data_IF_208333327241
#
_entry.id   IF_208333327241
#
_cell.length_a   1.000
_cell.length_b   1.000
_cell.length_c   1.000
_cell.angle_alpha   90.00
_cell.angle_beta   90.00
_cell.angle_gamma   90.00
#
_symmetry.space_group_name_H-M   'P 1'
#
loop_
_entity.id
_entity.type
_entity.pdbx_description
1 polymer ?
#
# COMPACT_ATOMS: atom_id res chain seq x y z
N UNK A 1 16.65 -4.24 6.84
CA UNK A 1 16.60 -6.04 6.65
C UNK A 1 18.20 -6.34 6.55
N UNK A 2 18.48 -7.29 6.66
CA UNK A 2 19.91 -8.33 6.44
C UNK A 2 20.07 -8.61 4.95
N UNK A 3 18.60 -8.71 4.27
CA UNK A 3 18.25 -8.89 2.70
C UNK A 3 18.40 -10.47 3.06
N UNK A 4 18.03 -11.29 4.34
CA UNK A 4 17.56 -12.76 4.57
C UNK A 4 16.52 -12.82 4.33
N UNK A 5 16.00 -14.81 3.19
CA UNK A 5 14.83 -14.59 3.52
C UNK A 5 13.96 -14.91 4.83
N UNK A 6 12.74 -14.96 4.54
CA UNK A 6 12.02 -15.55 5.61
C UNK A 6 11.28 -16.84 5.62
N UNK A 7 11.74 -17.68 6.33
CA UNK A 7 10.66 -18.80 6.66
C UNK A 7 9.58 -18.83 6.87
N UNK A 8 8.25 -18.86 6.20
CA UNK A 8 7.35 -18.95 6.92
C UNK A 8 6.42 -19.95 6.30
N UNK A 9 5.81 -21.00 7.43
CA UNK A 9 5.51 -22.20 7.06
C UNK A 9 3.93 -21.73 5.90
N UNK A 10 3.36 -22.76 5.15
CA UNK A 10 2.42 -23.04 4.48
C UNK A 10 0.98 -23.29 5.57
N UNK A 11 0.69 -22.74 6.32
CA UNK A 11 -0.17 -23.02 6.73
C UNK A 11 -0.81 -21.58 7.42
N UNK A 12 -2.14 -21.31 7.46
CA UNK A 12 -3.22 -20.64 7.89
C UNK A 12 -2.65 -20.02 9.15
N UNK A 13 -2.31 -18.62 9.62
CA UNK A 13 -2.04 -18.30 10.68
C UNK A 13 -0.61 -18.20 11.06
N UNK A 14 0.19 -18.91 10.02
CA UNK A 14 1.90 -18.99 10.32
C UNK A 14 2.15 -17.70 10.68
N UNK A 15 3.17 -17.62 11.73
CA UNK A 15 3.22 -16.05 12.14
C UNK A 15 4.66 -16.45 12.00
N UNK A 16 5.47 -14.93 11.66
CA UNK A 16 6.78 -14.89 11.87
C UNK A 16 6.78 -13.41 12.42
N UNK A 17 8.00 -13.27 13.54
CA UNK A 17 8.32 -11.91 14.21
C UNK A 17 9.45 -11.89 14.28
N UNK A 18 10.32 -10.38 14.09
CA UNK A 18 11.67 -9.86 14.23
C UNK A 18 11.86 -10.03 15.59
N UNK A 19 12.70 -10.66 15.63
CA UNK A 19 13.89 -10.99 16.87
C UNK A 19 14.62 -9.67 17.13
N UNK A 20 15.03 -8.94 16.23
CA UNK A 20 15.41 -7.00 16.56
C UNK A 20 14.91 -6.63 17.47
N UNK A 21 13.87 -6.63 17.55
CA UNK A 21 12.37 -5.85 18.12
C UNK A 21 11.50 -6.50 18.45
N UNK A 22 11.55 -7.06 19.81
CA UNK A 22 9.97 -7.94 19.96
C UNK A 22 9.09 -7.08 19.41
N UNK A 23 7.82 -7.66 18.99
CA UNK A 23 7.00 -7.05 18.36
C UNK A 23 6.39 -5.62 17.24
N UNK A 24 8.10 -5.02 16.74
CA UNK A 24 8.32 -4.35 15.73
C UNK A 24 7.64 -4.48 14.64
N UNK A 25 7.74 -5.79 14.20
CA UNK A 25 7.15 -6.32 13.07
C UNK A 25 6.89 -7.62 12.80
N UNK A 26 5.83 -7.80 12.63
CA UNK A 26 5.22 -9.48 12.23
C UNK A 26 4.72 -9.16 10.73
N UNK A 27 4.73 -10.93 10.71
CA UNK A 27 4.13 -11.75 9.40
C UNK A 27 3.05 -12.60 9.53
N UNK A 28 1.97 -12.60 9.08
CA UNK A 28 0.85 -13.76 9.20
C UNK A 28 0.28 -14.08 7.96
N UNK A 29 0.52 -15.55 8.19
CA UNK A 29 0.17 -16.08 6.48
C UNK A 29 -2.14 -15.56 6.76
N UNK A 30 -2.86 -15.22 6.20
CA UNK A 30 -4.31 -15.19 6.60
C UNK A 30 -4.86 -16.32 5.96
N UNK A 31 -4.39 -17.06 4.73
CA UNK A 31 -4.43 -18.48 4.48
C UNK A 31 -3.61 -19.35 4.17
N UNK A 32 -3.51 -20.78 3.96
CA UNK A 32 -2.50 -21.59 3.86
C UNK A 32 -1.73 -20.98 2.34
N UNK A 33 -2.16 -20.46 1.39
CA UNK A 33 -0.71 -19.68 0.69
C UNK A 33 -1.87 -18.77 0.31
N UNK A 34 -0.42 -17.77 -0.97
CA UNK A 34 -0.98 -16.41 -1.79
C UNK A 34 -1.52 -15.25 -0.74
N UNK A 35 -1.68 -15.32 0.50
CA UNK A 35 -2.44 -14.09 1.30
C UNK A 35 -1.75 -14.11 2.71
N UNK A 36 -0.79 -12.50 2.65
CA UNK A 36 -0.23 -12.37 3.98
C UNK A 36 -0.79 -10.81 4.47
N UNK A 37 -0.92 -11.14 6.14
CA UNK A 37 -1.02 -9.68 6.85
C UNK A 37 0.55 -9.35 6.99
N UNK A 38 0.96 -7.98 7.57
CA UNK A 38 2.31 -7.60 7.42
C UNK A 38 2.05 -6.82 8.49
N UNK A 39 2.27 -6.71 9.87
CA UNK A 39 2.26 -5.55 10.72
C UNK A 39 3.46 -5.22 11.51
N UNK A 40 3.87 -3.91 11.08
CA UNK A 40 4.57 -2.87 11.94
C UNK A 40 3.84 -2.02 13.24
N UNK A 41 4.32 -2.59 14.17
CA UNK A 41 3.62 -1.75 15.26
C UNK A 41 3.33 -0.39 15.60
N UNK A 42 2.68 0.13 15.86
CA UNK A 42 2.46 1.70 15.58
C UNK A 42 2.99 2.49 14.55
N UNK A 43 2.74 1.57 13.40
CA UNK A 43 3.02 2.63 12.22
C UNK A 43 2.53 2.29 11.16
N UNK A 44 2.02 0.98 10.53
CA UNK A 44 1.46 0.17 9.67
C UNK A 44 0.78 -1.33 10.18
N UNK A 45 -0.57 -1.49 8.73
CA UNK A 45 -0.80 -2.89 8.69
C UNK A 45 -0.70 -2.86 7.03
N UNK A 46 -0.72 -3.77 6.64
CA UNK A 46 -0.81 -4.69 4.86
C UNK A 46 -1.07 -5.92 5.19
N UNK A 47 -2.60 -5.70 4.04
CA UNK A 47 -2.83 -7.30 3.66
C UNK A 47 -2.43 -7.15 2.62
N UNK A 48 -1.99 -8.05 1.65
CA UNK A 48 -1.35 -8.84 0.13
C UNK A 48 -1.92 -10.13 0.33
N UNK A 49 -3.05 -10.29 -1.05
CA UNK A 49 -3.43 -10.91 -1.67
C UNK A 49 -3.29 -11.02 -3.06
N UNK A 50 -2.73 -12.44 -3.62
CA UNK A 50 -2.34 -12.53 -5.22
C UNK A 50 -4.07 -13.60 -5.62
N UNK A 51 -4.41 -12.95 -5.94
CA UNK A 51 -5.54 -13.75 -6.67
C UNK A 51 -5.56 -14.36 -8.22
N UNK A 52 -5.37 -15.22 -8.81
CA UNK A 52 -5.37 -15.47 -10.24
C UNK A 52 -6.41 -14.97 -10.95
N UNK A 53 -5.80 -14.51 -11.88
CA UNK A 53 -6.74 -14.05 -12.87
C UNK A 53 -7.92 -15.42 -13.88
N UNK A 54 -8.60 -15.65 -13.71
CA UNK A 54 -9.71 -16.22 -14.40
C UNK A 54 -9.79 -16.08 -15.92
N UNK A 55 -10.33 -17.40 -16.86
CA UNK A 55 -10.90 -17.11 -17.99
C UNK A 55 -11.70 -15.74 -17.85
N UNK A 56 -12.54 -16.29 -17.12
CA UNK A 56 -14.08 -15.27 -17.05
C UNK A 56 -13.49 -13.68 -17.11
N UNK A 57 -12.28 -13.36 -16.31
CA UNK A 57 -11.65 -11.85 -15.83
C UNK A 57 -11.03 -11.92 -16.63
N UNK A 58 -10.59 -12.23 -17.80
CA UNK A 58 -9.93 -12.16 -18.81
C UNK A 58 -10.57 -11.57 -20.05
N UNK A 59 -11.61 -12.02 -20.13
CA UNK A 59 -13.07 -12.14 -20.86
C UNK A 59 -13.27 -10.46 -20.38
N UNK A 60 -13.73 -10.27 -19.23
CA UNK A 60 -14.42 -8.98 -19.06
C UNK A 60 -13.42 -8.00 -18.83
N UNK A 61 -12.14 -8.05 -18.51
CA UNK A 61 -11.29 -6.88 -18.75
C UNK A 61 -10.75 -7.22 -20.41
N UNK A 62 -10.48 -8.14 -21.38
CA UNK A 62 -9.69 -7.80 -22.44
C UNK A 62 -8.15 -8.54 -21.75
N UNK A 63 -7.86 -8.76 -20.67
CA UNK A 63 -6.52 -9.11 -20.88
C UNK A 63 -6.06 -9.85 -22.01
N UNK A 64 -6.70 -10.80 -22.49
CA UNK A 64 -6.24 -11.86 -24.03
C UNK A 64 -5.10 -13.34 -23.37
N UNK A 65 -5.59 -13.24 -22.06
CA UNK A 65 -5.10 -14.30 -21.42
C UNK A 65 -5.38 -15.80 -22.05
N UNK A 66 -3.99 -16.48 -22.28
CA UNK A 66 -4.16 -17.88 -22.91
C UNK A 66 -4.02 -19.24 -21.74
N UNK A 67 -4.14 -20.13 -22.05
CA UNK A 67 -4.19 -21.32 -21.03
C UNK A 67 -2.32 -21.78 -20.75
N UNK A 68 -1.46 -20.99 -21.14
CA UNK A 68 -0.03 -20.91 -20.63
C UNK A 68 0.15 -19.98 -20.05
N UNK A 69 -1.18 -18.87 -20.03
CA UNK A 69 -0.52 -17.87 -18.98
C UNK A 69 -0.74 -17.72 -17.78
N UNK A 70 0.09 -17.16 -16.42
CA UNK A 70 0.23 -17.77 -15.08
C UNK A 70 -0.06 -16.02 -14.79
N UNK A 71 -1.34 -15.09 -15.24
CA UNK A 71 -1.46 -14.01 -14.43
C UNK A 71 -2.44 -14.16 -12.99
N UNK A 72 -1.76 -12.90 -12.25
CA UNK A 72 -2.45 -12.96 -10.97
C UNK A 72 -3.07 -11.29 -10.52
N UNK A 73 -3.87 -10.68 -9.90
CA UNK A 73 -3.83 -9.68 -9.26
C UNK A 73 -3.24 -9.51 -8.20
N UNK A 74 -2.63 -8.82 -7.94
CA UNK A 74 -1.76 -8.46 -6.60
C UNK A 74 -2.95 -7.44 -5.99
N UNK A 75 -3.72 -7.82 -4.54
CA UNK A 75 -4.80 -7.35 -3.77
C UNK A 75 -3.82 -6.60 -2.71
N UNK A 76 -3.61 -5.22 -2.17
CA UNK A 76 -2.74 -4.69 -1.18
C UNK A 76 -4.05 -3.56 -0.49
N UNK A 77 -4.29 -4.02 0.53
CA UNK A 77 -4.89 -3.20 1.40
C UNK A 77 -4.21 -2.71 2.66
N UNK A 78 -3.74 -1.35 2.96
CA UNK A 78 -3.01 -0.90 3.61
C UNK A 78 -3.48 0.15 4.85
N UNK A 79 -3.99 0.39 6.21
CA UNK A 79 -3.78 0.65 6.98
C UNK A 79 -2.68 1.08 8.11
N UNK A 80 -2.70 2.61 8.01
CA UNK A 80 -1.40 3.62 8.66
C UNK A 80 -2.14 4.30 9.68
N UNK A 81 -1.28 3.87 11.07
CA UNK A 81 -1.64 4.31 12.27
C UNK A 81 -1.20 5.77 12.62
N UNK A 82 0.01 5.96 12.02
CA UNK A 82 1.28 7.14 11.93
C UNK A 82 1.96 7.57 10.98
N UNK A 83 0.93 7.79 10.13
CA UNK A 83 1.15 8.87 8.57
C UNK A 83 2.11 10.22 9.28
N UNK A 84 3.04 10.72 8.52
CA UNK A 84 3.24 12.21 8.65
C UNK A 84 2.61 12.80 8.10
N UNK A 85 2.89 14.20 8.24
CA UNK A 85 2.82 15.08 7.08
C UNK A 85 3.21 15.30 5.61
N UNK A 86 4.81 14.75 5.90
CA UNK A 86 5.58 14.54 4.68
C UNK A 86 5.13 13.48 4.00
N UNK A 87 4.65 12.74 4.31
CA UNK A 87 3.86 11.25 3.29
C UNK A 87 4.02 12.05 1.91
N UNK A 88 4.55 11.13 1.08
CA UNK A 88 4.81 10.90 -0.59
C UNK A 88 4.17 9.66 -1.11
N UNK A 89 3.87 9.25 -2.12
CA UNK A 89 3.24 8.42 -3.31
C UNK A 89 1.84 7.92 -3.06
N UNK A 90 1.35 7.19 -4.17
CA UNK A 90 -0.01 6.79 -4.97
C UNK A 90 -0.83 7.14 -3.76
N UNK A 91 -0.75 6.12 -2.57
CA UNK A 91 -1.60 6.46 -1.84
C UNK A 91 -1.29 7.21 -0.41
N UNK A 92 -0.19 7.97 -0.75
CA UNK A 92 -0.29 9.03 0.30
C UNK A 92 -0.42 10.10 0.27
N UNK A 93 0.55 10.88 -1.15
CA UNK A 93 0.22 12.31 -1.05
C UNK A 93 -0.99 13.20 -1.20
N UNK A 94 -2.61 12.53 -0.83
CA UNK A 94 -3.33 12.97 -0.70
C UNK A 94 -3.94 13.13 0.53
N UNK A 95 -2.85 12.54 1.15
CA UNK A 95 -3.05 12.92 3.05
C UNK A 95 -1.92 13.87 3.28
N UNK A 96 -0.94 14.35 2.37
CA UNK A 96 0.21 15.48 2.87
C UNK A 96 -0.77 16.88 3.43
N UNK A 97 -0.52 17.90 4.06
CA UNK A 97 -1.64 18.52 4.85
C UNK A 97 -1.11 19.91 3.47
N UNK A 98 -0.24 19.48 2.47
CA UNK A 98 0.25 20.43 1.24
C UNK A 98 -0.23 20.26 0.38
N UNK A 99 -1.23 19.20 0.14
CA UNK A 99 -1.56 18.31 -1.16
C UNK A 99 -2.36 18.89 -2.05
N UNK A 100 -1.77 19.52 -3.11
CA UNK A 100 -3.00 20.37 -4.01
C UNK A 100 -3.32 19.49 -5.50
N UNK A 101 -4.24 18.74 -5.82
CA UNK A 101 -4.62 17.75 -6.38
C UNK A 101 -4.42 18.47 -8.54
N UNK A 102 -3.41 17.83 -8.57
CA UNK A 102 -3.23 17.93 -10.16
C UNK A 102 -3.93 17.27 -11.00
N UNK A 103 -4.87 16.04 -10.43
CA UNK A 103 -5.82 15.11 -11.10
C UNK A 103 -6.55 15.90 -12.60
N UNK A 104 -6.63 15.72 -13.78
CA UNK A 104 -7.32 15.87 -15.17
C UNK A 104 -8.93 15.43 -14.31
N UNK A 105 -9.84 16.20 -13.66
CA UNK A 105 -10.78 15.54 -13.08
C UNK A 105 -11.86 15.50 -14.85
N UNK A 106 -12.62 14.34 -14.62
CA UNK A 106 -13.45 13.81 -15.31
C UNK A 106 -12.38 12.94 -16.69
N UNK A 107 -11.51 12.68 -16.22
CA UNK A 107 -10.71 11.74 -16.83
C UNK A 107 -11.14 10.43 -16.55
N UNK A 108 -11.31 9.39 -16.96
CA UNK A 108 -11.94 8.14 -16.90
C UNK A 108 -10.96 6.94 -15.57
N UNK A 109 -9.25 7.37 -15.84
CA UNK A 109 -8.70 7.14 -14.93
C UNK A 109 -7.65 8.21 -14.91
N UNK A 110 -7.83 8.68 -14.09
CA UNK A 110 -6.89 9.98 -13.56
C UNK A 110 -5.29 8.93 -13.09
N UNK A 111 -4.21 9.68 -13.36
CA UNK A 111 -2.88 8.76 -12.89
C UNK A 111 -2.79 10.07 -11.93
N UNK A 112 -2.01 9.63 -10.81
CA UNK A 112 -1.23 10.47 -9.93
C UNK A 112 0.37 10.12 -10.13
N UNK A 113 0.98 10.81 -10.51
CA UNK A 113 2.55 10.91 -10.08
C UNK A 113 3.44 10.04 -11.86
N UNK A 114 3.96 10.23 -12.03
CA UNK A 114 4.79 9.44 -13.04
C UNK A 114 5.92 8.94 -12.53
N UNK A 115 7.19 8.48 -13.95
CA UNK A 115 8.19 7.58 -13.65
C UNK A 115 9.33 8.51 -13.38
N UNK A 116 9.04 9.91 -13.51
CA UNK A 116 10.00 10.79 -12.85
C UNK A 116 9.80 10.95 -11.21
N UNK A 117 9.01 10.37 -10.73
CA UNK A 117 8.99 10.37 -9.16
C UNK A 117 9.00 8.80 -8.62
N UNK A 118 8.44 7.79 -9.29
CA UNK A 118 7.93 6.41 -8.97
C UNK A 118 8.95 5.13 -9.96
N UNK A 119 9.90 5.93 -10.47
CA UNK A 119 10.37 4.82 -11.16
C UNK A 119 11.75 4.13 -10.33
N UNK A 120 11.63 3.23 -9.97
CA UNK A 120 12.50 2.27 -9.62
C UNK A 120 13.34 1.44 -10.10
N UNK A 121 14.42 0.85 -9.89
CA UNK A 121 15.62 0.13 -10.64
C UNK A 121 15.13 -1.41 -10.64
N UNK A 122 14.06 -1.89 -9.86
CA UNK A 122 13.92 -3.18 -9.58
C UNK A 122 12.32 -2.68 -8.37
N UNK A 123 11.45 -4.21 -8.61
CA UNK A 123 10.31 -4.24 -7.76
C UNK A 123 11.20 -4.04 -6.33
N UNK A 124 11.98 -5.09 -6.13
CA UNK A 124 12.87 -4.55 -4.57
C UNK A 124 13.78 -3.37 -4.06
N UNK A 125 13.85 -2.35 -4.90
CA UNK A 125 15.17 -1.60 -4.84
C UNK A 125 14.06 -0.29 -4.40
N UNK A 126 14.72 0.46 -3.50
CA UNK A 126 13.91 1.88 -3.02
C UNK A 126 14.34 2.82 -3.18
N UNK A 127 14.91 2.68 -4.74
CA UNK A 127 15.65 4.06 -5.34
C UNK A 127 14.66 5.11 -6.00
N UNK A 128 13.01 5.15 -6.04
CA UNK A 128 12.95 5.92 -6.84
C UNK A 128 13.11 7.42 -6.05
N UNK A 129 12.72 8.61 -6.95
CA UNK A 129 13.29 9.88 -6.36
C UNK A 129 12.57 10.23 -5.26
N UNK A 130 11.23 9.71 -4.99
CA UNK A 130 10.35 10.08 -3.77
C UNK A 130 10.48 9.70 -2.30
N UNK A 131 11.62 8.59 -2.79
CA UNK A 131 11.58 7.26 -1.77
C UNK A 131 12.24 8.06 -0.40
N UNK A 132 11.75 8.16 0.85
CA UNK A 132 11.98 8.11 1.89
C UNK A 132 12.43 7.12 2.62
N UNK A 133 12.93 6.13 2.53
CA UNK A 133 13.84 5.03 3.09
C UNK A 133 15.35 5.16 2.90
N UNK A 134 15.86 5.57 3.97
CA UNK A 134 16.99 6.03 4.26
C UNK A 134 17.75 5.20 4.76
N UNK A 135 17.30 3.96 5.75
CA UNK A 135 17.74 2.82 5.92
C UNK A 135 18.43 2.91 7.63
N UNK A 136 18.33 4.84 7.93
CA UNK A 136 18.56 4.78 9.04
C UNK A 136 17.63 5.33 9.98
N UNK A 137 17.29 4.66 11.20
CA UNK A 137 16.17 4.99 11.77
C UNK A 137 16.35 6.28 12.35
N UNK A 138 15.62 7.60 11.76
CA UNK A 138 15.52 8.76 12.14
C UNK A 138 14.33 8.72 13.28
N UNK A 139 14.93 9.43 14.51
CA UNK A 139 13.94 9.39 15.64
C UNK A 139 13.22 10.98 15.76
N UNK A 140 12.17 11.29 14.50
CA UNK A 140 11.57 12.07 14.77
C UNK A 140 10.33 12.16 15.60
N UNK A 141 10.45 13.42 16.67
CA UNK A 141 9.35 14.01 17.73
C UNK A 141 8.21 14.46 17.40
N UNK A 142 7.53 14.35 16.07
CA UNK A 142 6.78 14.90 14.87
C UNK A 142 5.35 13.86 16.08
N UNK A 143 4.83 14.26 17.34
CA UNK A 143 3.36 13.87 17.47
C UNK A 143 2.73 14.90 16.65
N UNK A 144 2.38 14.63 15.07
CA UNK A 144 0.90 15.10 14.38
C UNK A 144 -0.03 14.01 14.55
N UNK A 145 -1.46 14.23 15.45
CA UNK A 145 -2.58 13.84 15.48
C UNK A 145 -2.83 13.97 14.09
N UNK A 146 -3.41 13.03 13.92
CA UNK A 146 -4.63 12.88 12.18
C UNK A 146 -5.81 13.27 13.17
N UNK A 147 -6.38 14.56 13.18
CA UNK A 147 -8.01 14.38 13.44
C UNK A 147 -8.34 13.85 12.35
N UNK A 148 -9.69 12.91 12.56
CA UNK A 148 -10.48 12.05 11.66
C UNK A 148 -11.04 13.11 11.10
N UNK A 149 -11.02 13.02 9.40
CA UNK A 149 -11.98 13.33 8.67
C UNK A 149 -13.30 12.98 8.54
N UNK A 150 -14.39 13.74 9.23
CA UNK A 150 -15.87 13.20 9.17
C UNK A 150 -16.51 13.23 7.48
N UNK A 151 -16.74 12.88 6.45
CA UNK A 151 -17.13 13.39 5.38
C UNK A 151 -18.34 12.21 5.18
N UNK A 152 -19.34 13.83 4.81
CA UNK A 152 -20.77 13.49 4.77
C UNK A 152 -20.99 13.51 3.60
N UNK A 153 -22.00 12.56 2.76
CA UNK A 153 -22.66 12.80 1.27
C UNK A 153 -23.67 14.05 1.58
N UNK A 154 -23.55 15.39 0.85
CA UNK A 154 -24.65 16.30 0.33
C UNK A 154 -25.63 15.69 0.05
N UNK A 155 -26.45 16.28 0.90
CA UNK A 155 -27.94 16.04 0.59
C UNK A 155 -28.89 16.08 -0.58
N UNK A 156 -28.00 16.58 -1.92
CA UNK A 156 -29.19 16.31 -3.55
C UNK A 156 -27.65 16.91 -4.28
N UNK A 157 -26.27 16.00 -4.56
CA UNK A 157 -25.66 15.96 -5.34
C UNK A 157 -24.39 15.17 -4.87
N UNK A 158 -24.15 14.46 -6.15
CA UNK A 158 -22.87 13.58 -6.79
C UNK A 158 -21.39 14.08 -5.99
N UNK A 159 -21.68 14.13 -4.81
CA UNK A 159 -20.06 15.00 -4.26
C UNK A 159 -19.86 14.84 -2.97
N UNK A 160 -18.47 14.49 -2.55
CA UNK A 160 -18.24 14.51 -1.08
C UNK A 160 -17.27 15.37 -1.10
N UNK A 161 -18.23 16.55 0.00
CA UNK A 161 -17.14 17.48 0.33
C UNK A 161 -16.79 16.92 2.35
N UNK A 162 -15.08 17.16 2.07
CA UNK A 162 -14.64 16.66 3.49
C UNK A 162 -14.21 17.77 4.09
N UNK A 163 -14.74 18.32 5.37
CA UNK A 163 -14.40 19.84 6.20
C UNK A 163 -13.27 19.23 6.97
N UNK A 164 -12.47 19.88 7.15
CA UNK A 164 -11.45 19.95 8.30
C UNK A 164 -12.31 20.49 9.41
#
# INVERSE_FOLDING_TARGET
MDGEPINLLDSEGANWQSILSSGALSITRTKNTNSIEIEAEGNFKIKAVVVPITEKDSMIHKYGVTQEDCFAHLDLRFKFYALSGEVNGVLGQTYASNYVSRVKMGAVMPVLGGDKEFGSSSIFASDCAVSRFSGEFVKNNSSESFEYMNCASGKDGRGVVCKR
#
